data_IF_825340668661
#
_entry.id   IF_825340668661
#
_cell.length_a   1.000
_cell.length_b   1.000
_cell.length_c   1.000
_cell.angle_alpha   90.00
_cell.angle_beta   90.00
_cell.angle_gamma   90.00
#
_symmetry.space_group_name_H-M   'P 1'
#
loop_
_entity.id
_entity.type
_entity.pdbx_description
1 polymer ?
#
# COMPACT_ATOMS: atom_id res chain seq x y z
N UNK A 1 15.82 2.49 38.63
CA UNK A 1 15.34 4.15 38.21
C UNK A 1 14.15 4.32 37.73
N UNK A 2 12.82 4.07 38.25
CA UNK A 2 12.00 3.92 38.33
C UNK A 2 11.67 5.18 36.91
N UNK A 3 11.08 5.10 35.95
CA UNK A 3 10.77 6.17 34.94
C UNK A 3 9.28 7.36 35.59
N UNK A 4 10.19 8.05 35.75
CA UNK A 4 8.79 9.34 35.87
C UNK A 4 8.03 9.21 35.13
N UNK A 5 6.78 8.73 35.45
CA UNK A 5 5.45 8.74 34.87
C UNK A 5 5.23 10.23 34.39
N UNK A 6 5.59 10.69 32.78
CA UNK A 6 5.19 12.37 32.31
C UNK A 6 4.68 11.14 31.60
N UNK A 7 3.19 11.48 31.77
CA UNK A 7 1.99 10.98 30.65
C UNK A 7 2.16 12.28 29.82
N UNK A 8 2.45 11.03 28.70
CA UNK A 8 2.46 12.16 27.11
C UNK A 8 1.15 13.02 26.86
N UNK A 9 1.22 14.32 26.34
CA UNK A 9 0.22 14.78 26.12
C UNK A 9 0.11 14.60 24.69
N UNK A 10 -0.96 13.54 24.61
CA UNK A 10 -1.50 12.82 23.36
C UNK A 10 -2.34 14.28 22.36
N UNK A 11 -2.88 15.42 22.79
CA UNK A 11 -3.60 16.21 22.08
C UNK A 11 -2.45 17.42 21.43
N UNK A 12 -1.24 17.91 22.35
CA UNK A 12 -0.04 18.67 21.94
C UNK A 12 0.46 17.59 20.51
N UNK A 13 0.71 16.77 21.09
CA UNK A 13 1.51 15.82 19.88
C UNK A 13 0.74 15.72 18.71
N UNK A 14 -1.23 15.29 18.80
CA UNK A 14 -1.98 15.05 17.75
C UNK A 14 -1.88 16.96 16.98
N UNK A 15 -1.66 18.02 17.49
CA UNK A 15 -1.63 19.34 16.93
C UNK A 15 -0.55 19.55 16.28
N UNK A 16 0.76 19.04 17.08
CA UNK A 16 2.24 19.19 15.74
C UNK A 16 2.00 17.93 14.96
N UNK A 17 1.47 16.91 14.76
CA UNK A 17 1.08 16.26 13.95
C UNK A 17 0.43 17.02 12.89
N UNK A 18 -0.86 17.30 13.15
CA UNK A 18 -1.34 17.85 11.97
C UNK A 18 -1.10 19.04 11.33
N UNK A 19 0.09 19.76 11.84
CA UNK A 19 0.79 20.61 11.41
C UNK A 19 2.06 20.08 10.41
N UNK A 20 2.49 19.15 11.25
CA UNK A 20 3.58 18.67 9.91
C UNK A 20 2.92 17.79 9.04
N UNK A 21 1.48 17.20 8.74
CA UNK A 21 0.48 16.79 7.79
C UNK A 21 0.31 17.44 6.69
N UNK A 22 0.07 19.12 7.62
CA UNK A 22 -0.39 20.16 6.60
C UNK A 22 0.80 20.83 5.44
N UNK A 23 2.00 20.88 6.20
CA UNK A 23 2.84 21.44 5.52
C UNK A 23 3.54 20.19 4.52
N UNK A 24 3.45 19.17 5.09
CA UNK A 24 3.87 17.77 4.16
C UNK A 24 3.08 17.79 2.73
N UNK A 25 1.42 18.33 3.11
CA UNK A 25 0.82 18.20 2.13
C UNK A 25 1.12 19.39 0.98
N UNK A 26 1.19 20.70 1.30
CA UNK A 26 1.64 21.82 0.91
C UNK A 26 2.81 21.49 0.06
N UNK A 27 3.72 20.80 0.04
CA UNK A 27 5.15 20.51 -0.54
C UNK A 27 4.20 19.39 -2.06
N UNK A 28 4.00 20.01 -2.83
CA UNK A 28 3.39 19.18 -4.09
C UNK A 28 4.51 18.27 -4.82
N UNK A 29 4.87 16.74 -4.36
CA UNK A 29 5.70 15.74 -4.04
C UNK A 29 5.39 15.05 -5.52
N UNK A 30 4.34 15.44 -6.65
CA UNK A 30 3.72 14.93 -7.55
C UNK A 30 4.96 13.85 -8.50
N UNK A 31 4.48 12.72 -8.34
CA UNK A 31 5.46 11.92 -9.23
C UNK A 31 4.53 10.77 -10.77
N UNK A 32 4.67 11.02 -11.97
CA UNK A 32 5.72 11.76 -12.29
C UNK A 32 5.92 13.42 -11.68
N UNK A 33 7.16 13.68 -11.44
CA UNK A 33 7.36 15.09 -11.70
C UNK A 33 6.72 15.93 -12.52
N UNK A 34 6.23 17.02 -11.89
CA UNK A 34 5.50 17.94 -13.04
C UNK A 34 6.49 19.20 -13.03
N UNK A 35 6.30 20.28 -14.15
CA UNK A 35 7.26 21.06 -14.91
C UNK A 35 7.24 22.44 -13.92
N UNK A 36 6.78 22.62 -12.77
CA UNK A 36 5.84 23.15 -11.66
C UNK A 36 7.01 23.43 -10.27
N UNK A 37 6.95 21.84 -10.11
CA UNK A 37 7.12 21.09 -8.43
C UNK A 37 8.74 19.96 -9.23
N UNK A 38 9.65 19.74 -9.72
CA UNK A 38 10.47 19.05 -10.64
C UNK A 38 11.34 18.06 -9.38
N UNK A 39 11.20 18.93 -8.21
CA UNK A 39 12.00 18.62 -7.10
C UNK A 39 11.22 17.82 -5.71
N UNK A 40 9.77 18.23 -5.82
CA UNK A 40 8.64 17.72 -4.86
C UNK A 40 9.27 16.72 -3.73
N UNK A 41 9.48 15.44 -4.29
CA UNK A 41 10.03 14.35 -2.84
C UNK A 41 11.40 14.84 -2.39
N UNK A 42 12.32 15.55 -2.99
CA UNK A 42 13.52 16.31 -2.79
C UNK A 42 13.05 17.20 -1.81
N UNK A 43 12.10 17.84 -1.73
CA UNK A 43 11.76 19.00 -0.49
C UNK A 43 10.77 18.40 0.37
N UNK A 44 10.19 17.35 -0.12
CA UNK A 44 9.49 16.54 0.98
C UNK A 44 10.40 15.91 1.97
N UNK A 45 11.44 14.89 1.95
CA UNK A 45 12.67 15.10 2.61
C UNK A 45 13.26 15.85 2.93
N UNK A 46 13.72 17.10 2.40
CA UNK A 46 14.80 18.27 3.45
C UNK A 46 13.98 18.91 4.52
N UNK A 47 11.74 19.13 4.52
CA UNK A 47 10.98 19.08 5.49
C UNK A 47 11.62 17.99 6.63
N UNK A 48 11.92 17.14 6.67
CA UNK A 48 12.05 15.94 7.67
C UNK A 48 13.16 16.42 8.24
N UNK A 49 14.16 16.26 7.32
CA UNK A 49 15.59 16.27 7.72
C UNK A 49 15.71 17.59 8.72
N UNK A 50 14.96 18.49 8.31
CA UNK A 50 15.12 19.95 9.14
C UNK A 50 14.47 20.34 10.07
N UNK A 51 12.96 19.29 10.41
CA UNK A 51 12.26 18.95 11.25
C UNK A 51 13.02 17.99 12.61
N UNK A 52 13.91 17.17 11.76
CA UNK A 52 14.78 16.16 12.68
C UNK A 52 15.69 16.36 13.11
N UNK A 53 16.45 17.37 12.66
CA UNK A 53 17.43 18.34 13.23
C UNK A 53 17.40 19.40 14.29
N UNK A 54 16.07 19.74 13.75
CA UNK A 54 15.89 20.69 15.29
C UNK A 54 15.10 20.05 16.49
N UNK A 55 14.92 18.54 16.32
CA UNK A 55 14.97 17.72 17.44
C UNK A 55 15.86 16.81 18.11
N UNK A 56 17.43 17.76 17.93
CA UNK A 56 18.01 17.31 18.07
C UNK A 56 19.29 15.98 17.51
N UNK A 57 18.26 15.51 16.17
CA UNK A 57 18.86 14.11 15.47
C UNK A 57 19.34 14.25 14.16
N UNK A 58 20.42 13.68 13.98
CA UNK A 58 20.86 13.41 12.91
C UNK A 58 20.48 12.66 11.43
N UNK A 59 19.44 13.28 10.76
CA UNK A 59 19.31 12.30 9.66
C UNK A 59 20.20 12.24 8.60
N UNK A 60 20.19 11.47 7.71
CA UNK A 60 20.44 11.14 6.37
C UNK A 60 20.04 11.30 5.61
N UNK A 61 20.75 11.79 4.51
CA UNK A 61 19.84 12.47 3.31
C UNK A 61 20.40 11.58 1.64
N UNK A 62 19.46 11.11 1.18
CA UNK A 62 20.37 11.01 -0.80
C UNK A 62 19.40 11.41 -1.79
N UNK A 63 19.85 11.24 -2.63
CA UNK A 63 18.85 12.02 -3.77
C UNK A 63 19.60 11.11 -5.24
N UNK A 64 19.16 9.69 -5.10
CA UNK A 64 19.93 9.04 -6.29
C UNK A 64 19.70 9.78 -7.86
N UNK A 65 18.39 10.46 -8.05
CA UNK A 65 17.94 10.95 -8.85
C UNK A 65 17.49 12.45 -8.84
N UNK A 66 18.11 13.53 -9.74
CA UNK A 66 17.86 14.75 -9.45
C UNK A 66 16.10 14.89 -9.13
N UNK A 67 16.33 15.42 -8.08
CA UNK A 67 14.23 15.99 -7.10
C UNK A 67 13.74 14.29 -6.74
N UNK A 68 14.82 13.00 -6.52
CA UNK A 68 14.19 12.61 -5.86
C UNK A 68 14.52 11.96 -4.61
N UNK A 69 14.29 12.80 -3.68
CA UNK A 69 14.71 12.52 -2.53
C UNK A 69 14.35 11.44 -1.46
N UNK A 70 15.60 10.55 -0.74
CA UNK A 70 14.32 10.04 0.37
C UNK A 70 15.44 10.50 1.97
N UNK A 71 14.78 10.17 3.18
CA UNK A 71 15.72 10.41 4.18
C UNK A 71 15.72 9.30 4.92
N UNK A 72 16.77 9.34 5.75
CA UNK A 72 16.68 8.12 7.13
C UNK A 72 17.17 9.18 8.57
N UNK A 73 16.99 8.23 9.22
CA UNK A 73 17.00 8.45 11.13
C UNK A 73 17.20 7.13 11.72
N UNK A 74 18.26 6.91 12.56
CA UNK A 74 18.21 5.25 13.65
C UNK A 74 18.25 6.03 15.05
N UNK A 75 16.95 5.72 15.51
CA UNK A 75 16.98 5.91 16.87
C UNK A 75 17.56 4.84 17.74
N UNK A 76 18.87 4.86 18.48
CA UNK A 76 19.52 3.69 19.09
C UNK A 76 18.37 3.20 20.47
N UNK A 77 18.18 1.75 20.32
CA UNK A 77 18.13 0.91 21.59
C UNK A 77 19.36 0.75 22.39
N UNK A 78 19.25 0.17 23.54
CA UNK A 78 20.32 -0.53 24.30
C UNK A 78 21.08 -1.46 23.50
N UNK A 79 21.04 -2.27 22.54
CA UNK A 79 21.15 -3.30 22.15
C UNK A 79 20.84 -4.67 22.34
N UNK A 80 20.30 -5.24 23.13
CA UNK A 80 19.59 -6.14 23.63
C UNK A 80 18.60 -6.78 23.54
N UNK A 81 17.76 -6.03 22.54
CA UNK A 81 16.32 -6.64 21.84
C UNK A 81 16.97 -7.17 20.72
N UNK A 82 17.74 -7.30 19.49
CA UNK A 82 18.07 -7.71 18.48
C UNK A 82 17.89 -6.65 17.12
N UNK A 83 17.70 -6.85 16.37
CA UNK A 83 17.11 -5.78 15.19
C UNK A 83 16.53 -5.20 14.93
N UNK A 84 16.24 -4.20 14.57
CA UNK A 84 15.79 -2.99 14.74
C UNK A 84 14.19 -2.81 13.95
N UNK A 85 13.14 -2.24 14.69
CA UNK A 85 12.00 -2.15 14.20
C UNK A 85 12.56 -0.70 12.86
N UNK A 86 11.30 -1.27 11.35
CA UNK A 86 11.86 -0.30 10.44
C UNK A 86 10.77 0.25 10.49
N UNK A 87 10.33 1.71 10.27
CA UNK A 87 9.16 2.69 9.67
C UNK A 87 9.54 3.01 8.66
N UNK A 88 8.50 2.71 7.78
CA UNK A 88 8.54 2.67 6.26
C UNK A 88 7.58 3.37 5.46
N UNK A 89 7.96 4.54 4.72
CA UNK A 89 6.47 5.42 4.08
C UNK A 89 7.81 6.32 2.66
N UNK A 90 6.44 6.33 1.79
CA UNK A 90 7.19 6.97 0.80
C UNK A 90 6.42 8.17 0.67
N UNK A 91 7.15 9.23 0.19
CA UNK A 91 7.21 10.37 -0.07
C UNK A 91 6.77 11.39 -1.70
N UNK A 92 6.21 10.29 -2.03
CA UNK A 92 5.78 10.94 -3.50
C UNK A 92 4.03 10.81 -3.27
N UNK A 93 3.52 11.38 -4.71
CA UNK A 93 2.03 11.59 -4.93
C UNK A 93 1.67 11.20 -5.88
N UNK A 94 0.40 10.69 -6.45
CA UNK A 94 0.00 10.81 -7.87
C UNK A 94 -0.34 12.09 -8.16
N UNK A 95 -0.88 12.48 -9.60
CA UNK A 95 -1.24 13.55 -10.18
C UNK A 95 -3.03 13.99 -9.57
N UNK A 96 -3.25 15.14 -9.10
CA UNK A 96 -4.42 15.70 -8.37
C UNK A 96 -4.47 16.91 -9.52
N UNK A 97 -5.22 16.86 -10.11
CA UNK A 97 -5.71 17.49 -11.23
C UNK A 97 -7.20 18.91 -10.45
N UNK A 98 -6.52 20.02 -10.22
CA UNK A 98 -7.22 21.01 -8.85
C UNK A 98 -8.76 21.05 -9.14
N UNK A 99 -9.17 21.26 -11.14
CA UNK A 99 -10.46 21.64 -11.72
C UNK A 99 -11.62 20.65 -11.26
N UNK A 100 -11.23 19.14 -10.12
CA UNK A 100 -11.95 18.07 -9.45
C UNK A 100 -12.00 18.31 -8.43
N UNK A 101 -11.42 19.11 -7.34
CA UNK A 101 -11.33 19.08 -6.59
C UNK A 101 -12.21 20.36 -6.09
N UNK A 102 -12.86 20.31 -4.42
CA UNK A 102 -13.31 20.94 -3.26
C UNK A 102 -12.92 22.22 -3.01
N UNK A 103 -11.68 21.24 -2.22
CA UNK A 103 -10.18 21.69 -1.59
C UNK A 103 -9.09 21.61 -2.73
N UNK A 104 -8.72 22.10 -2.69
CA UNK A 104 -7.36 22.46 -3.78
C UNK A 104 -6.36 21.68 -3.20
N UNK A 105 -5.73 20.75 -3.68
CA UNK A 105 -4.90 19.33 -3.54
C UNK A 105 -4.01 19.93 -2.96
N UNK A 106 -3.36 20.81 -2.87
CA UNK A 106 -1.95 20.70 -1.93
C UNK A 106 -1.98 22.37 -1.25
N UNK A 107 -3.40 22.98 -0.61
CA UNK A 107 -3.52 23.94 0.25
C UNK A 107 -3.69 23.19 1.59
N UNK A 108 -3.85 21.95 1.99
CA UNK A 108 -3.81 21.61 2.94
C UNK A 108 -5.04 22.00 4.06
N UNK A 109 -6.29 22.54 3.22
CA UNK A 109 -7.13 22.67 4.13
C UNK A 109 -7.77 21.63 5.52
N UNK A 110 -7.88 22.71 6.24
CA UNK A 110 -8.63 21.94 7.39
C UNK A 110 -9.90 22.54 7.86
N UNK A 111 -10.69 21.36 7.06
CA UNK A 111 -12.35 22.11 7.31
C UNK A 111 -13.35 20.78 7.63
N UNK A 112 -14.36 20.71 8.58
CA UNK A 112 -15.13 19.82 9.21
C UNK A 112 -14.31 19.01 9.86
N UNK A 113 -13.50 19.10 10.67
CA UNK A 113 -12.83 18.48 11.26
C UNK A 113 -12.04 17.46 10.72
N UNK A 114 -11.65 17.47 9.21
CA UNK A 114 -10.32 16.68 8.04
C UNK A 114 -9.22 17.83 7.40
N UNK A 115 -8.28 17.30 7.29
CA UNK A 115 -7.14 17.74 6.68
C UNK A 115 -7.67 17.49 4.82
N UNK A 116 -7.98 17.98 4.14
CA UNK A 116 -8.38 17.95 2.73
C UNK A 116 -6.49 18.26 2.13
N UNK A 117 -6.40 16.91 1.39
CA UNK A 117 -5.25 17.10 0.44
C UNK A 117 -4.74 16.03 0.03
N UNK A 118 -4.05 15.94 -1.22
CA UNK A 118 -3.55 14.96 -2.04
C UNK A 118 -2.67 14.51 -0.91
N UNK A 119 -2.54 13.00 -0.87
CA UNK A 119 -1.21 12.41 -0.02
C UNK A 119 -1.72 12.72 1.59
N UNK A 120 -3.01 12.83 2.42
CA UNK A 120 -3.46 13.18 3.46
C UNK A 120 -3.40 11.39 3.61
N UNK A 121 -4.06 10.54 3.18
CA UNK A 121 -4.17 9.18 3.65
C UNK A 121 -3.25 8.16 2.65
N UNK A 122 -2.52 8.55 1.41
CA UNK A 122 -1.57 7.70 1.00
C UNK A 122 -0.24 8.56 0.64
N UNK A 123 0.71 8.70 1.27
CA UNK A 123 0.96 7.98 2.42
C UNK A 123 1.32 9.55 3.83
N UNK A 124 1.24 10.17 2.96
CA UNK A 124 2.25 12.00 4.22
C UNK A 124 1.22 11.56 5.48
N UNK A 125 0.12 11.37 5.76
CA UNK A 125 -0.76 11.39 7.00
C UNK A 125 0.15 9.98 7.87
N UNK A 126 0.38 9.35 7.29
CA UNK A 126 1.67 7.94 7.83
C UNK A 126 2.74 8.52 8.38
N UNK A 127 3.62 9.40 7.09
CA UNK A 127 4.76 10.02 7.51
C UNK A 127 4.59 10.59 8.44
N UNK A 128 3.70 10.98 8.65
CA UNK A 128 3.44 13.04 10.02
C UNK A 128 3.02 11.73 11.20
N UNK A 129 2.74 10.85 11.06
CA UNK A 129 2.29 9.73 12.59
C UNK A 129 3.53 9.20 13.05
N UNK A 130 4.44 8.81 11.85
CA UNK A 130 5.77 7.92 12.29
C UNK A 130 6.54 9.10 12.53
N UNK A 131 6.79 10.23 12.20
CA UNK A 131 7.73 11.69 12.46
C UNK A 131 7.32 11.51 14.04
N UNK A 132 6.34 12.23 14.38
CA UNK A 132 5.46 12.56 15.63
C UNK A 132 6.18 11.24 16.63
N UNK A 133 5.87 9.69 16.58
CA UNK A 133 6.34 8.70 17.62
C UNK A 133 8.01 9.59 17.25
N UNK A 134 8.95 9.07 16.17
CA UNK A 134 10.26 9.82 16.44
C UNK A 134 10.73 10.84 17.31
N UNK A 135 9.59 11.70 17.24
CA UNK A 135 9.95 13.38 17.96
C UNK A 135 9.72 13.12 19.38
N UNK A 136 8.54 12.48 19.75
CA UNK A 136 8.27 11.86 20.93
C UNK A 136 9.54 11.51 22.06
N UNK A 137 10.15 10.04 20.95
CA UNK A 137 11.32 9.42 21.28
C UNK A 137 12.24 10.11 21.71
N UNK A 138 12.83 10.74 21.08
CA UNK A 138 13.53 11.96 21.03
C UNK A 138 13.19 12.81 21.91
N UNK A 139 12.03 13.23 22.15
CA UNK A 139 11.85 14.14 23.62
C UNK A 139 11.83 13.52 24.81
N UNK A 140 11.42 12.10 25.05
CA UNK A 140 11.82 11.85 25.98
C UNK A 140 13.13 11.36 26.44
N UNK A 141 14.14 11.35 25.31
CA UNK A 141 15.94 11.31 25.62
C UNK A 141 16.62 11.99 26.07
N UNK A 142 15.59 13.29 25.59
CA UNK A 142 16.13 15.01 26.25
C UNK A 142 15.74 14.98 27.40
N UNK A 143 14.00 14.54 28.07
CA UNK A 143 14.01 14.64 29.03
C UNK A 143 14.85 13.97 30.21
N UNK A 144 15.43 12.95 30.02
CA UNK A 144 16.32 12.44 30.45
C UNK A 144 17.55 12.77 31.25
N UNK A 145 17.82 13.82 29.82
CA UNK A 145 19.04 14.70 30.17
C UNK A 145 19.87 13.80 28.98
N UNK A 146 19.81 12.64 27.79
CA UNK A 146 20.33 12.21 26.90
C UNK A 146 20.61 12.83 25.85
N UNK A 147 21.25 12.29 24.62
CA UNK A 147 21.50 12.79 23.40
C UNK A 147 20.94 12.15 22.63
N UNK A 148 19.45 12.51 21.75
CA UNK A 148 18.48 11.47 21.18
C UNK A 148 19.59 11.06 19.83
N UNK A 149 20.21 11.67 19.30
CA UNK A 149 21.24 11.24 18.27
C UNK A 149 22.75 10.05 18.73
N UNK A 150 22.55 9.84 20.18
CA UNK A 150 23.69 9.30 20.52
C UNK A 150 23.41 8.44 21.14
N UNK A 151 22.60 8.36 22.62
CA UNK A 151 22.34 7.61 23.41
C UNK A 151 21.31 6.86 23.29
N UNK A 152 21.24 5.69 23.49
CA UNK A 152 20.17 4.77 23.58
C UNK A 152 18.71 5.65 24.18
N UNK A 153 17.89 5.64 23.78
CA UNK A 153 16.14 5.85 23.76
C UNK A 153 15.71 5.03 24.98
N UNK A 154 15.64 6.01 26.08
CA UNK A 154 15.52 5.13 27.46
C UNK A 154 13.75 3.98 27.35
N UNK A 155 14.13 2.51 27.60
CA UNK A 155 13.52 1.91 27.84
C UNK A 155 13.51 0.85 26.32
N UNK A 156 14.02 1.55 25.11
CA UNK A 156 14.13 0.93 24.27
C UNK A 156 15.66 0.05 24.13
N UNK A 157 15.49 -1.37 23.80
CA UNK A 157 16.04 -2.55 23.82
C UNK A 157 16.44 -2.98 21.89
N UNK A 158 16.03 -2.34 21.02
CA UNK A 158 15.62 -2.38 19.70
C UNK A 158 16.08 -0.86 19.29
N UNK A 159 16.53 -0.76 18.06
CA UNK A 159 17.17 0.36 17.47
C UNK A 159 15.12 0.04 16.54
N UNK A 160 15.27 1.87 16.38
CA UNK A 160 14.17 2.48 15.45
C UNK A 160 14.69 2.86 14.44
N UNK A 161 14.35 2.58 12.99
CA UNK A 161 14.78 3.37 11.28
C UNK A 161 13.25 3.81 11.27
N UNK A 162 13.51 5.12 11.05
CA UNK A 162 12.75 5.39 9.81
C UNK A 162 13.19 6.64 8.95
N UNK A 163 12.83 5.73 7.66
CA UNK A 163 13.00 5.69 6.32
C UNK A 163 11.77 6.25 5.50
N UNK A 164 11.95 7.14 5.04
CA UNK A 164 11.20 7.86 3.90
C UNK A 164 11.35 7.80 2.68
N UNK A 165 10.97 7.10 1.43
CA UNK A 165 11.26 7.09 0.13
C UNK A 165 10.88 7.56 -0.87
N UNK A 166 11.66 7.87 -1.95
CA UNK A 166 10.85 8.52 -3.33
C UNK A 166 10.91 7.31 -4.30
N UNK A 167 9.63 8.14 -4.94
CA UNK A 167 8.94 7.20 -6.31
C UNK A 167 8.45 6.27 -6.16
N UNK A 168 8.04 5.54 -4.51
CA UNK A 168 6.93 4.54 -4.83
C UNK A 168 6.03 4.22 -5.63
N UNK A 169 4.93 5.58 -6.09
CA UNK A 169 4.33 5.39 -6.95
C UNK A 169 4.02 5.46 -8.34
N UNK A 170 5.60 5.32 -8.73
CA UNK A 170 6.15 4.78 -10.43
C UNK A 170 6.96 3.72 -10.52
N UNK A 171 6.88 2.99 -9.23
CA UNK A 171 7.69 1.66 -8.97
C UNK A 171 8.99 1.77 -8.20
N UNK A 172 9.12 2.54 -7.55
CA UNK A 172 10.59 3.10 -6.27
C UNK A 172 11.69 2.72 -7.23
N UNK A 173 12.01 2.70 -8.54
CA UNK A 173 13.55 2.63 -8.76
C UNK A 173 14.09 3.85 -8.37
N UNK A 174 13.92 4.73 -8.01
CA UNK A 174 14.75 5.87 -7.57
C UNK A 174 14.68 6.04 -6.08
N UNK A 175 13.76 5.42 -5.44
CA UNK A 175 13.78 4.93 -3.66
C UNK A 175 13.90 3.51 -3.35
N UNK A 176 12.88 3.05 -2.70
CA UNK A 176 13.12 1.62 -2.01
C UNK A 176 14.51 0.87 -3.23
N UNK A 177 13.81 0.53 -4.19
CA UNK A 177 14.90 0.08 -4.85
C UNK A 177 16.45 0.27 -4.66
N UNK A 178 16.82 1.41 -4.97
CA UNK A 178 18.11 1.87 -4.91
C UNK A 178 18.70 2.25 -3.31
N UNK A 179 17.50 1.98 -2.30
CA UNK A 179 18.32 1.27 -1.31
C UNK A 179 18.49 0.12 -0.95
N UNK A 180 17.40 -0.92 -1.19
CA UNK A 180 18.68 -2.04 -1.10
C UNK A 180 19.71 -2.33 -1.87
N UNK A 181 20.20 -1.83 -3.10
CA UNK A 181 21.11 -1.96 -3.59
C UNK A 181 22.34 -1.45 -2.72
N UNK A 182 22.15 0.07 -2.70
CA UNK A 182 23.13 1.22 -2.03
C UNK A 182 23.04 1.18 -0.67
N UNK A 183 21.93 1.01 0.14
CA UNK A 183 22.27 1.64 1.65
C UNK A 183 21.06 0.22 1.92
N UNK A 184 21.34 -0.99 1.94
CA UNK A 184 20.70 -1.84 3.02
C UNK A 184 20.54 -1.48 4.37
N UNK A 185 21.01 -1.18 4.83
CA UNK A 185 21.76 -0.92 6.45
C UNK A 185 20.26 0.10 7.03
N UNK A 186 19.80 1.20 5.68
CA UNK A 186 18.25 1.60 6.12
C UNK A 186 17.22 0.65 6.07
N UNK A 187 16.83 0.11 5.45
CA UNK A 187 15.93 -0.60 5.45
C UNK A 187 16.40 -2.52 6.43
N UNK A 188 17.12 -2.96 6.86
CA UNK A 188 17.28 -3.96 7.14
C UNK A 188 16.90 -4.21 8.77
N UNK A 189 16.19 -5.11 9.03
CA UNK A 189 15.06 -4.89 10.45
C UNK A 189 14.39 -6.55 10.52
N UNK A 190 14.38 -6.30 11.94
CA UNK A 190 13.40 -7.95 12.28
C UNK A 190 12.16 -7.85 11.85
N UNK A 191 11.65 -6.65 11.32
CA UNK A 191 10.27 -5.95 10.84
C UNK A 191 10.29 -4.58 10.59
N UNK A 192 9.02 -4.54 9.39
CA UNK A 192 9.09 -3.18 9.09
C UNK A 192 7.29 -2.90 9.43
N UNK A 193 7.15 -1.71 9.56
CA UNK A 193 5.28 -0.88 9.52
C UNK A 193 5.80 0.08 7.72
N UNK A 194 4.46 -0.50 7.13
CA UNK A 194 4.20 0.35 6.07
C UNK A 194 2.78 0.70 5.72
N UNK A 195 2.71 1.46 4.89
CA UNK A 195 0.83 1.71 4.36
C UNK A 195 -0.05 0.52 4.12
N UNK A 196 -0.92 0.65 4.04
CA UNK A 196 -2.08 0.05 3.38
C UNK A 196 -2.44 -1.33 4.30
N UNK A 197 -2.74 -0.85 6.00
CA UNK A 197 -3.50 -1.41 6.55
C UNK A 197 -3.97 -1.04 8.02
N UNK A 198 -4.80 -1.38 8.82
CA UNK A 198 -5.35 -0.89 10.01
C UNK A 198 -6.02 -0.04 9.97
N UNK A 199 -6.78 0.03 9.26
CA UNK A 199 -7.88 1.26 9.29
C UNK A 199 -9.02 0.46 9.24
N UNK A 200 -9.77 1.38 10.02
CA UNK A 200 -10.79 0.78 10.59
C UNK A 200 -11.98 0.45 9.20
N UNK A 201 -12.53 -0.81 9.33
CA UNK A 201 -13.73 -0.95 8.58
C UNK A 201 -14.79 -1.26 9.35
N UNK A 202 -16.43 -0.80 8.95
CA UNK A 202 -17.47 -1.49 9.28
C UNK A 202 -18.31 -2.47 8.49
N UNK A 203 -18.30 -3.73 8.75
CA UNK A 203 -19.36 -4.77 7.99
C UNK A 203 -20.24 -5.40 9.02
N UNK A 204 -21.39 -5.12 9.01
CA UNK A 204 -22.11 -6.00 9.72
C UNK A 204 -22.28 -5.38 11.21
N UNK A 205 -22.22 -3.74 11.19
CA UNK A 205 -21.89 -3.36 12.88
C UNK A 205 -20.55 -3.76 13.66
N UNK A 206 -19.96 -4.55 12.94
CA UNK A 206 -18.81 -4.68 13.50
C UNK A 206 -17.46 -4.12 12.86
N UNK A 207 -16.31 -3.36 13.70
CA UNK A 207 -15.49 -2.51 13.19
C UNK A 207 -14.19 -3.39 13.45
N UNK A 208 -13.90 -3.89 12.29
CA UNK A 208 -12.44 -4.63 11.64
C UNK A 208 -11.55 -3.39 11.52
N UNK A 209 -9.71 -4.10 11.86
CA UNK A 209 -8.92 -3.41 11.61
C UNK A 209 -7.68 -4.53 10.88
N UNK A 210 -7.98 -4.60 9.21
CA UNK A 210 -7.34 -5.44 8.44
C UNK A 210 -5.65 -4.85 8.68
N UNK A 211 -5.02 -5.86 9.32
CA UNK A 211 -3.77 -5.67 9.30
C UNK A 211 -2.89 -5.96 7.83
N UNK A 212 -2.26 -5.20 7.15
CA UNK A 212 -1.74 -5.90 5.85
C UNK A 212 -0.95 -6.79 6.14
N UNK A 213 -0.91 -8.34 5.52
CA UNK A 213 -0.18 -8.87 6.09
C UNK A 213 0.71 -9.86 4.48
N UNK A 214 -0.09 -9.65 3.65
CA UNK A 214 0.33 -9.55 2.10
C UNK A 214 0.40 -8.95 0.88
N UNK A 215 0.72 -8.92 -0.09
CA UNK A 215 0.25 -7.94 -1.08
C UNK A 215 0.37 -8.83 -2.36
N UNK A 216 -0.85 -8.82 -3.26
CA UNK A 216 -0.69 -9.08 -4.86
C UNK A 216 0.44 -8.44 -5.67
N UNK A 217 1.22 -9.57 -6.18
CA UNK A 217 2.48 -9.31 -7.24
C UNK A 217 1.59 -8.55 -8.59
N UNK A 218 2.32 -7.81 -8.95
CA UNK A 218 1.87 -7.37 -10.81
C UNK A 218 2.32 -7.81 -11.61
N UNK A 219 1.84 -7.78 -12.68
CA UNK A 219 2.38 -8.16 -14.15
C UNK A 219 1.89 -7.32 -15.51
N UNK A 220 2.61 -6.69 -16.21
CA UNK A 220 1.93 -6.09 -17.56
C UNK A 220 3.02 -7.41 -19.04
N UNK A 221 2.13 -7.55 -19.61
CA UNK A 221 2.05 -8.14 -20.68
C UNK A 221 1.67 -7.42 -21.59
N UNK A 222 2.50 -7.34 -22.97
CA UNK A 222 2.61 -6.92 -24.30
C UNK A 222 1.53 -8.09 -25.04
N UNK A 223 0.79 -7.82 -25.69
CA UNK A 223 0.24 -9.22 -26.59
C UNK A 223 0.18 -8.62 -28.03
N UNK A 224 1.46 -9.32 -28.71
CA UNK A 224 1.24 -8.72 -30.06
C UNK A 224 0.74 -9.45 -31.32
N UNK A 225 -0.57 -9.41 -31.68
CA UNK A 225 -1.58 -9.88 -32.53
C UNK A 225 -1.36 -10.17 -33.85
N UNK A 226 -1.14 -10.93 -34.69
CA UNK A 226 -0.48 -10.90 -36.15
C UNK A 226 -1.66 -11.69 -36.74
N UNK A 227 -2.22 -10.81 -38.17
CA UNK A 227 -2.71 -11.40 -39.23
C UNK A 227 -2.24 -11.03 -40.37
N UNK A 228 -2.91 -10.91 -41.69
CA UNK A 228 -2.21 -10.43 -42.63
C UNK A 228 -3.15 -9.33 -43.23
N UNK A 229 -2.51 -8.01 -44.03
CA UNK A 229 -3.38 -6.77 -44.40
C UNK A 229 -4.17 -6.79 -45.58
N UNK A 230 -4.96 -6.77 -45.78
CA UNK A 230 -6.15 -7.24 -47.20
C UNK A 230 -7.21 -5.09 -47.33
N UNK A 231 -7.41 -5.41 -48.57
CA UNK A 231 -8.61 -4.77 -48.53
C UNK A 231 -9.99 -4.69 -47.75
N UNK A 232 -10.80 -3.35 -46.94
CA UNK A 232 -11.97 -3.56 -46.04
C UNK A 232 -12.98 -4.61 -47.17
N UNK A 233 -13.33 -4.70 -48.49
CA UNK A 233 -14.29 -5.53 -49.00
C UNK A 233 -13.81 -6.73 -49.27
N UNK A 234 -13.05 -7.41 -48.65
CA UNK A 234 -12.54 -8.71 -48.56
C UNK A 234 -12.37 -9.14 -47.78
N UNK A 235 -12.81 -9.63 -46.94
CA UNK A 235 -12.45 -10.37 -45.71
C UNK A 235 -12.24 -11.29 -45.13
N UNK A 236 -11.21 -11.11 -44.11
CA UNK A 236 -9.96 -12.58 -44.01
C UNK A 236 -10.56 -13.03 -42.55
N UNK A 237 -9.60 -14.24 -42.40
CA UNK A 237 -10.41 -15.14 -41.19
C UNK A 237 -9.56 -14.39 -40.04
N UNK A 238 -8.05 -14.74 -40.57
CA UNK A 238 -6.93 -13.67 -40.14
C UNK A 238 -6.71 -12.39 -39.92
N UNK A 239 -7.64 -11.37 -39.88
CA UNK A 239 -7.92 -10.42 -39.42
C UNK A 239 -7.53 -9.84 -37.89
N UNK A 240 -6.67 -9.17 -37.92
CA UNK A 240 -5.73 -9.09 -36.79
C UNK A 240 -6.61 -8.74 -35.54
N UNK A 241 -7.76 -7.42 -35.95
CA UNK A 241 -8.24 -6.62 -34.93
C UNK A 241 -9.73 -7.77 -34.75
N UNK A 242 -10.06 -8.33 -35.23
CA UNK A 242 -10.85 -9.71 -35.19
C UNK A 242 -10.51 -10.74 -34.16
N UNK A 243 -9.38 -10.97 -34.34
CA UNK A 243 -8.25 -12.19 -33.47
C UNK A 243 -8.26 -11.33 -32.03
N UNK A 244 -7.76 -10.04 -32.17
CA UNK A 244 -7.13 -9.24 -31.09
C UNK A 244 -8.73 -9.37 -30.18
N UNK A 245 -9.93 -8.67 -30.15
CA UNK A 245 -10.99 -8.83 -29.86
C UNK A 245 -11.59 -10.32 -29.23
N UNK A 246 -11.08 -11.48 -30.31
CA UNK A 246 -11.04 -12.57 -29.55
C UNK A 246 -10.54 -13.05 -28.42
N UNK A 247 -9.33 -12.77 -28.39
CA UNK A 247 -8.31 -12.79 -27.24
C UNK A 247 -8.82 -11.94 -26.26
N UNK A 248 -8.76 -10.83 -26.34
CA UNK A 248 -9.77 -9.80 -25.21
C UNK A 248 -10.51 -10.68 -24.68
N UNK A 249 -11.91 -11.41 -25.40
CA UNK A 249 -12.90 -12.24 -24.18
C UNK A 249 -12.34 -13.28 -24.19
N UNK A 250 -11.48 -13.17 -24.24
CA UNK A 250 -11.30 -15.26 -23.73
C UNK A 250 -10.05 -14.39 -22.00
N UNK A 251 -9.67 -13.43 -22.79
CA UNK A 251 -8.69 -12.81 -21.10
C UNK A 251 -9.64 -12.14 -20.11
N UNK A 252 -10.69 -11.92 -20.41
CA UNK A 252 -11.88 -10.54 -19.56
C UNK A 252 -12.64 -11.81 -18.82
N UNK A 253 -12.47 -13.08 -18.76
CA UNK A 253 -13.18 -14.19 -18.84
C UNK A 253 -12.75 -13.85 -16.81
N UNK A 254 -13.62 -14.25 -15.86
CA UNK A 254 -12.55 -14.26 -14.88
C UNK A 254 -12.06 -15.22 -14.42
N UNK A 255 -10.98 -15.27 -13.23
CA UNK A 255 -10.48 -16.51 -13.18
C UNK A 255 -11.00 -17.42 -11.79
N UNK A 256 -10.60 -18.63 -11.18
CA UNK A 256 -10.82 -19.31 -10.56
C UNK A 256 -10.47 -18.80 -9.73
N UNK A 257 -11.61 -18.90 -8.38
CA UNK A 257 -11.30 -18.73 -6.59
C UNK A 257 -10.20 -19.64 -6.26
N UNK A 258 -8.88 -18.97 -6.24
CA UNK A 258 -7.81 -20.02 -5.07
C UNK A 258 -7.51 -19.28 -3.58
N UNK A 259 -7.95 -19.64 -2.62
CA UNK A 259 -7.52 -19.33 -1.41
C UNK A 259 -6.46 -19.02 -0.99
N UNK A 260 -5.42 -18.23 -0.35
CA UNK A 260 -4.57 -17.88 -0.13
C UNK A 260 -4.42 -18.45 1.49
N UNK A 261 -3.43 -18.92 2.35
CA UNK A 261 -3.55 -19.33 3.49
C UNK A 261 -3.82 -17.91 4.24
N UNK A 262 -3.64 -16.94 4.19
CA UNK A 262 -4.16 -15.57 4.49
C UNK A 262 -5.47 -15.39 4.44
N UNK A 263 -6.31 -15.20 3.28
CA UNK A 263 -7.69 -15.42 3.05
C UNK A 263 -8.14 -16.28 3.58
N UNK A 264 -8.19 -17.53 3.56
CA UNK A 264 -8.61 -18.37 4.62
C UNK A 264 -8.39 -17.82 6.18
N UNK A 265 -7.83 -17.48 6.96
CA UNK A 265 -7.64 -17.11 8.04
C UNK A 265 -7.97 -15.69 7.96
N UNK A 266 -8.76 -14.63 7.24
CA UNK A 266 -9.20 -13.59 7.44
C UNK A 266 -10.46 -13.92 7.10
N UNK A 267 -11.08 -14.51 6.35
CA UNK A 267 -12.45 -14.69 6.34
C UNK A 267 -13.38 -15.83 7.90
N UNK A 268 -12.10 -16.71 8.09
CA UNK A 268 -12.79 -17.71 9.11
C UNK A 268 -12.51 -16.69 10.85
N UNK A 269 -11.39 -15.60 10.89
CA UNK A 269 -11.75 -14.86 11.60
C UNK A 269 -12.67 -13.33 11.70
N UNK A 270 -13.23 -13.52 10.50
CA UNK A 270 -14.27 -12.62 9.94
C UNK A 270 -15.54 -13.07 10.46
N UNK A 271 -15.44 -14.33 10.14
CA UNK A 271 -16.64 -15.48 10.46
C UNK A 271 -17.02 -15.71 11.97
N UNK A 272 -15.64 -15.04 12.63
CA UNK A 272 -16.14 -16.00 14.15
C UNK A 272 -16.46 -14.47 14.60
N UNK A 273 -16.32 -12.93 13.81
CA UNK A 273 -16.71 -11.97 14.59
C UNK A 273 -17.94 -11.90 14.42
N UNK A 274 -18.30 -11.90 13.31
CA UNK A 274 -19.43 -11.26 12.36
C UNK A 274 -21.26 -12.02 12.81
N UNK A 275 -21.99 -11.24 13.14
CA UNK A 275 -23.22 -11.96 13.30
C UNK A 275 -23.65 -13.44 11.86
N UNK A 276 -24.37 -14.16 13.06
CA UNK A 276 -24.86 -15.35 11.97
C UNK A 276 -24.94 -15.27 10.96
N UNK A 277 -25.82 -14.50 10.46
CA UNK A 277 -26.06 -14.17 8.80
C UNK A 277 -24.75 -14.04 7.62
N UNK A 278 -24.15 -13.02 8.40
CA UNK A 278 -23.10 -12.26 7.90
C UNK A 278 -21.82 -13.33 7.75
N UNK A 279 -21.69 -14.24 8.79
CA UNK A 279 -20.56 -15.29 9.31
C UNK A 279 -20.77 -16.28 8.11
N UNK A 280 -22.04 -17.09 7.84
CA UNK A 280 -22.20 -18.01 6.90
C UNK A 280 -22.03 -17.39 5.06
N UNK A 281 -22.17 -16.34 4.96
CA UNK A 281 -21.42 -15.69 3.99
C UNK A 281 -20.16 -15.74 3.54
N UNK A 282 -19.33 -15.91 4.85
CA UNK A 282 -17.65 -15.46 4.80
C UNK A 282 -17.20 -17.22 4.84
N UNK A 283 -18.11 -18.45 5.53
CA UNK A 283 -17.67 -19.15 5.29
C UNK A 283 -17.89 -19.66 3.97
N UNK A 284 -19.22 -19.41 3.59
CA UNK A 284 -19.20 -19.70 1.88
C UNK A 284 -18.67 -19.51 1.04
N UNK A 285 -17.85 -18.24 0.81
CA UNK A 285 -16.23 -17.70 0.13
C UNK A 285 -15.21 -18.49 0.36
N UNK A 286 -14.78 -18.84 2.11
CA UNK A 286 -14.02 -20.09 2.39
C UNK A 286 -14.31 -21.30 1.76
N UNK A 287 -15.40 -22.07 2.03
CA UNK A 287 -15.24 -23.38 1.17
C UNK A 287 -14.87 -23.02 -0.60
N UNK A 288 -14.14 -22.01 -1.12
CA UNK A 288 -13.96 -22.18 -2.59
C UNK A 288 -15.18 -21.81 -3.65
N UNK A 289 -16.23 -22.08 -3.23
CA UNK A 289 -17.38 -22.62 -4.57
C UNK A 289 -17.63 -21.28 -5.29
N UNK A 290 -16.92 -21.02 -6.42
CA UNK A 290 -17.36 -20.16 -7.23
C UNK A 290 -18.69 -19.43 -7.28
N UNK A 291 -19.24 -19.94 -7.44
CA UNK A 291 -20.82 -19.77 -7.60
C UNK A 291 -21.77 -19.41 -6.81
N UNK A 292 -21.30 -19.97 -5.53
CA UNK A 292 -21.74 -19.69 -4.22
C UNK A 292 -21.24 -18.32 -4.01
N UNK A 293 -20.10 -18.18 -3.92
CA UNK A 293 -19.18 -16.42 -3.47
C UNK A 293 -19.66 -15.91 -4.17
N UNK A 294 -19.65 -15.61 -5.74
CA UNK A 294 -20.33 -14.74 -6.64
C UNK A 294 -21.79 -13.89 -6.14
N UNK A 295 -22.92 -15.18 -5.31
CA UNK A 295 -24.32 -14.84 -5.44
C UNK A 295 -24.49 -14.29 -4.12
N UNK A 296 -23.32 -14.88 -3.05
CA UNK A 296 -23.67 -14.24 -1.80
C UNK A 296 -22.68 -12.78 -1.50
N UNK A 297 -21.62 -12.91 -1.88
CA UNK A 297 -21.21 -11.20 -2.14
C UNK A 297 -21.48 -10.14 -1.64
N UNK A 298 -22.52 -9.97 -3.24
CA UNK A 298 -23.61 -8.88 -3.24
C UNK A 298 -24.72 -9.12 -2.54
N UNK A 299 -24.32 -9.74 -1.39
CA UNK A 299 -25.63 -9.97 0.27
C UNK A 299 -24.85 -9.29 1.30
N UNK A 300 -23.25 -9.19 1.34
CA UNK A 300 -22.67 -8.99 2.12
C UNK A 300 -22.17 -7.80 2.53
N UNK A 301 -21.91 -7.11 1.41
CA UNK A 301 -20.99 -5.72 1.58
C UNK A 301 -21.56 -4.91 -0.01
N UNK A 302 -21.45 -4.17 -0.41
CA UNK A 302 -21.59 -2.93 -1.29
C UNK A 302 -20.87 -3.60 -2.45
N UNK A 303 -21.37 -3.19 -3.55
CA UNK A 303 -20.35 -3.51 -4.99
C UNK A 303 -19.04 -3.33 -5.11
N UNK A 304 -18.84 -2.13 -4.61
CA UNK A 304 -17.45 -1.79 -4.84
C UNK A 304 -17.01 -3.07 -3.58
N UNK A 305 -16.55 -3.07 -2.52
CA UNK A 305 -16.05 -4.00 -1.40
C UNK A 305 -16.46 -5.58 -2.02
N UNK A 306 -17.23 -5.85 -3.01
CA UNK A 306 -17.75 -7.37 -3.27
C UNK A 306 -16.47 -7.62 -4.23
N UNK A 307 -15.80 -6.14 -5.59
CA UNK A 307 -15.14 -6.13 -6.76
C UNK A 307 -13.73 -6.20 -5.45
N UNK A 308 -13.40 -5.68 -4.72
CA UNK A 308 -12.03 -5.65 -4.08
C UNK A 308 -11.97 -6.94 -3.50
N UNK A 309 -12.97 -7.42 -2.87
CA UNK A 309 -12.68 -9.46 -2.08
C UNK A 309 -12.71 -10.24 -3.28
N UNK A 310 -13.43 -10.12 -4.12
CA UNK A 310 -12.92 -10.64 -5.55
C UNK A 310 -12.12 -10.46 -5.94
N UNK A 311 -11.25 -9.69 -5.94
CA UNK A 311 -9.90 -10.06 -6.64
C UNK A 311 -9.05 -9.94 -5.48
N UNK A 312 -9.18 -10.23 -4.13
CA UNK A 312 -8.33 -10.19 -3.23
C UNK A 312 -8.38 -12.41 -3.42
N UNK A 313 -9.37 -12.82 -3.97
CA UNK A 313 -9.55 -14.31 -4.19
C UNK A 313 -8.93 -15.02 -4.97
N UNK A 314 -8.47 -14.45 -6.13
CA UNK A 314 -8.13 -14.86 -7.83
C UNK A 314 -7.21 -14.00 -7.96
N UNK A 315 -6.00 -14.57 -8.66
CA UNK A 315 -5.41 -13.87 -9.91
C UNK A 315 -6.22 -12.99 -10.81
N UNK A 316 -5.92 -11.85 -11.14
CA UNK A 316 -6.65 -10.94 -12.00
C UNK A 316 -5.95 -10.62 -13.09
N UNK A 317 -6.64 -10.49 -14.69
CA UNK A 317 -6.24 -10.26 -16.08
C UNK A 317 -7.37 -9.26 -16.43
N UNK A 318 -6.35 -8.02 -16.95
CA UNK A 318 -7.34 -6.63 -17.38
C UNK A 318 -6.82 -6.14 -18.75
N UNK A 319 -7.16 -6.56 -19.58
CA UNK A 319 -7.13 -6.04 -21.15
C UNK A 319 -7.27 -4.66 -20.63
N UNK A 320 -6.02 -3.52 -20.76
CA UNK A 320 -6.68 -2.37 -20.70
C UNK A 320 -6.27 -1.24 -21.95
N UNK A 321 -5.30 -1.65 -22.75
CA UNK A 321 -4.89 -1.22 -23.96
C UNK A 321 -5.07 -2.26 -25.07
N UNK A 322 -5.60 -1.18 -26.18
CA UNK A 322 -5.66 -1.84 -27.51
C UNK A 322 -5.54 -0.96 -28.56
N UNK A 323 -4.67 -1.26 -29.48
CA UNK A 323 -4.57 -0.37 -30.62
C UNK A 323 -4.82 -1.32 -31.85
N UNK A 324 -5.20 -0.81 -32.73
CA UNK A 324 -5.46 -2.52 -33.99
C UNK A 324 -6.78 -1.17 -35.40
N UNK A 325 -5.58 -1.54 -36.34
CA UNK A 325 -5.90 -0.63 -37.50
C UNK A 325 -5.66 0.78 -37.83
N UNK A 326 -5.89 1.24 -39.07
CA UNK A 326 -5.32 2.71 -39.57
C UNK A 326 -6.56 2.94 -39.86
N UNK A 327 -7.28 2.69 -40.98
CA UNK A 327 -8.29 2.97 -41.68
C UNK A 327 -9.51 1.85 -42.05
N UNK A 328 -10.65 2.81 -41.63
CA UNK A 328 -12.00 1.78 -42.26
C UNK A 328 -12.33 0.73 -43.38
N UNK A 329 -11.60 1.24 -44.60
CA UNK A 329 -11.51 0.10 -45.69
C UNK A 329 -9.76 -0.58 -45.82
N UNK A 330 -9.02 -0.80 -44.39
CA UNK A 330 -7.51 -1.53 -44.11
C UNK A 330 -8.19 -2.77 -43.46
N UNK A 331 -7.71 -4.11 -43.91
CA UNK A 331 -7.55 -4.92 -42.85
C UNK A 331 -6.60 -4.99 -42.21
N UNK A 332 -6.46 -4.48 -41.09
CA UNK A 332 -4.92 -5.08 -40.24
C UNK A 332 -4.66 -5.87 -40.06
N UNK A 333 -3.29 -5.81 -40.32
CA UNK A 333 -2.47 -7.37 -40.08
C UNK A 333 -1.70 -6.95 -38.65
N UNK A 334 -1.78 -6.74 -37.95
CA UNK A 334 -1.32 -6.68 -36.46
C UNK A 334 -2.76 -5.71 -35.24
N UNK A 335 -2.15 -6.16 -34.08
CA UNK A 335 -2.49 -5.65 -33.32
C UNK A 335 -2.19 -5.71 -31.97
N UNK A 336 -2.13 -4.74 -31.15
CA UNK A 336 -1.34 -4.57 -29.78
C UNK A 336 -2.49 -5.07 -28.54
N UNK A 337 -2.12 -5.80 -27.38
CA UNK A 337 -3.12 -5.25 -26.67
C UNK A 337 -2.24 -4.83 -25.48
N UNK A 338 -2.05 -4.64 -24.62
CA UNK A 338 -1.86 -4.48 -23.18
C UNK A 338 -2.75 -5.15 -21.76
N UNK A 339 -2.19 -5.84 -21.18
CA UNK A 339 -2.53 -6.22 -20.04
C UNK A 339 -2.39 -6.60 -18.67
N UNK A 340 -2.94 -5.67 -18.10
CA UNK A 340 -2.50 -5.67 -16.20
C UNK A 340 -2.61 -7.45 -15.46
N UNK A 341 -2.19 -7.47 -14.69
CA UNK A 341 -2.49 -9.02 -14.09
C UNK A 341 -1.76 -8.67 -12.50
N UNK A 342 -2.90 -9.08 -11.80
CA UNK A 342 -2.59 -8.96 -10.33
C UNK A 342 -2.39 -10.33 -10.30
N UNK A 343 -1.49 -10.98 -9.54
CA UNK A 343 -1.22 -11.97 -9.17
C UNK A 343 -1.03 -12.50 -7.47
N UNK A 344 -1.99 -13.30 -6.84
CA UNK A 344 -1.22 -14.04 -5.55
C UNK A 344 -0.54 -14.48 -5.19
N UNK A 345 0.36 -14.48 -4.13
CA UNK A 345 1.22 -15.44 -3.52
C UNK A 345 1.05 -16.93 -4.12
N UNK A 346 2.10 -17.41 -4.11
CA UNK A 346 2.56 -18.75 -4.84
C UNK A 346 2.49 -18.69 -6.48
N UNK A 347 1.89 -17.59 -7.39
CA UNK A 347 2.20 -17.18 -8.53
C UNK A 347 3.53 -16.80 -9.50
N UNK A 348 4.06 -17.56 -9.99
CA UNK A 348 5.25 -17.36 -10.87
C UNK A 348 5.05 -16.46 -12.21
N UNK A 349 5.94 -15.71 -12.56
CA UNK A 349 5.69 -15.45 -13.75
C UNK A 349 5.53 -16.54 -15.48
N UNK A 350 6.09 -17.45 -15.23
CA UNK A 350 6.15 -18.33 -15.94
C UNK A 350 4.54 -19.27 -15.81
N UNK A 351 4.05 -19.10 -14.58
CA UNK A 351 2.99 -19.73 -14.29
C UNK A 351 1.43 -18.96 -15.21
N UNK A 352 1.66 -17.39 -15.21
CA UNK A 352 0.64 -16.33 -15.58
C UNK A 352 1.07 -16.02 -16.82
N UNK A 353 2.63 -16.46 -17.52
CA UNK A 353 1.82 -16.54 -19.06
C UNK A 353 2.08 -17.60 -19.65
N UNK A 354 2.15 -18.99 -18.78
CA UNK A 354 1.10 -20.32 -19.22
C UNK A 354 -0.30 -20.10 -19.15
N UNK A 355 -0.75 -19.25 -18.06
CA UNK A 355 -2.11 -19.25 -18.12
C UNK A 355 -2.71 -18.15 -19.32
N UNK A 356 -2.17 -16.99 -19.55
CA UNK A 356 -2.32 -16.51 -20.77
C UNK A 356 -2.75 -17.32 -21.97
N UNK A 357 -1.74 -18.32 -22.18
CA UNK A 357 -1.86 -18.95 -23.40
C UNK A 357 -2.95 -20.22 -23.14
N UNK A 358 -3.37 -20.50 -22.04
CA UNK A 358 -4.25 -21.49 -21.82
C UNK A 358 -5.56 -20.61 -22.31
N UNK A 359 -5.33 -19.53 -21.81
CA UNK A 359 -7.08 -19.21 -21.68
C UNK A 359 -7.12 -18.46 -23.26
N UNK A 360 -6.40 -18.41 -24.14
CA UNK A 360 -6.56 -18.29 -25.43
C UNK A 360 -6.51 -18.82 -26.37
N UNK A 361 -6.16 -20.30 -25.81
CA UNK A 361 -6.28 -21.14 -26.17
C UNK A 361 -5.41 -21.40 -27.92
N UNK A 362 -5.55 -22.90 -28.10
CA UNK A 362 -4.14 -23.43 -29.23
C UNK A 362 -4.42 -22.38 -30.43
N UNK A 363 -5.23 -21.62 -30.98
CA UNK A 363 -5.48 -21.66 -32.27
C UNK A 363 -5.05 -19.38 -32.03
N UNK A 364 -5.48 -18.69 -31.17
CA UNK A 364 -5.30 -17.59 -31.22
C UNK A 364 -3.89 -17.07 -30.48
N UNK A 365 -3.41 -18.31 -29.72
CA UNK A 365 -1.99 -18.00 -29.10
C UNK A 365 -1.46 -18.60 -30.30
N UNK A 366 -1.33 -19.44 -31.30
CA UNK A 366 -0.85 -19.78 -32.29
C UNK A 366 -0.44 -17.78 -33.41
N UNK A 367 -1.53 -17.07 -33.45
CA UNK A 367 -1.32 -15.82 -34.31
C UNK A 367 -0.61 -14.64 -33.09
N UNK A 368 -0.38 -15.25 -31.66
CA UNK A 368 0.28 -14.44 -30.84
C UNK A 368 1.58 -14.47 -30.32
N UNK A 369 2.15 -13.38 -30.13
CA UNK A 369 3.92 -13.26 -29.09
C UNK A 369 3.31 -12.21 -27.73
N UNK A 370 3.58 -12.98 -26.43
CA UNK A 370 4.09 -12.41 -25.57
C UNK A 370 4.80 -11.75 -25.06
N UNK A 371 4.72 -10.64 -24.80
CA UNK A 371 6.34 -9.81 -24.25
C UNK A 371 5.68 -9.65 -22.79
N UNK A 372 6.74 -9.65 -21.90
CA UNK A 372 6.66 -9.18 -20.86
C UNK A 372 7.08 -7.32 -20.43
N UNK A 373 6.31 -6.82 -19.75
CA UNK A 373 6.97 -5.69 -19.64
C UNK A 373 7.11 -5.21 -18.20
N UNK A 374 6.54 -5.66 -17.39
CA UNK A 374 6.90 -5.89 -16.04
C UNK A 374 6.38 -7.18 -15.30
N UNK A 375 7.13 -7.36 -14.40
CA UNK A 375 7.09 -8.22 -12.88
C UNK A 375 7.57 -7.90 -11.80
N UNK A 376 6.58 -7.77 -11.04
CA UNK A 376 6.92 -7.27 -9.43
C UNK A 376 6.27 -8.95 -8.57
N UNK A 377 7.00 -9.52 -7.92
CA UNK A 377 6.51 -10.64 -7.02
C UNK A 377 5.38 -10.19 -6.13
N UNK A 378 4.89 -11.06 -5.51
CA UNK A 378 3.61 -10.77 -4.78
C UNK A 378 4.71 -11.33 -3.18
N UNK A 379 4.50 -10.24 -2.39
CA UNK A 379 5.14 -10.60 -0.84
C UNK A 379 3.96 -10.99 0.14
N UNK A 380 4.29 -11.93 0.85
CA UNK A 380 3.82 -12.65 2.09
C UNK A 380 4.37 -12.51 3.47
N UNK A 381 4.13 -11.55 4.63
CA UNK A 381 4.82 -11.54 5.92
C UNK A 381 3.94 -12.95 7.01
N UNK A 382 4.27 -12.89 7.68
CA UNK A 382 3.88 -14.24 8.65
C UNK A 382 2.86 -13.30 9.50
N UNK A 383 1.49 -14.27 9.29
CA UNK A 383 0.38 -13.66 10.04
C UNK A 383 0.35 -14.03 11.02
N UNK A 384 1.30 -14.53 12.34
CA UNK A 384 1.78 -14.21 13.61
C UNK A 384 3.02 -14.50 13.63
N UNK A 385 3.47 -14.15 15.18
CA UNK A 385 4.59 -13.98 15.33
C UNK A 385 4.50 -12.34 16.42
N UNK A 386 5.81 -11.87 17.14
CA UNK A 386 6.20 -10.62 17.89
C UNK A 386 5.44 -9.42 17.36
N UNK A 387 5.56 -9.42 15.96
CA UNK A 387 5.46 -7.88 15.60
C UNK A 387 3.73 -7.88 15.42
N UNK A 388 2.96 -9.04 14.21
CA UNK A 388 1.92 -8.84 14.27
C UNK A 388 0.38 -9.17 15.65
N UNK A 389 1.14 -9.99 16.51
CA UNK A 389 1.16 -9.76 17.53
C UNK A 389 0.73 -8.42 18.53
N UNK A 390 1.73 -7.67 18.63
CA UNK A 390 1.84 -6.60 19.25
C UNK A 390 1.18 -5.79 18.76
N UNK A 391 0.68 -5.53 17.73
CA UNK A 391 -0.02 -4.32 16.39
C UNK A 391 -1.70 -4.93 16.87
N UNK A 392 -1.93 -5.93 16.41
CA UNK A 392 -3.22 -6.69 17.12
C UNK A 392 -3.82 -6.43 17.97
N UNK A 393 -2.83 -6.89 19.51
CA UNK A 393 -2.98 -6.43 20.89
C UNK A 393 -3.10 -4.74 21.14
N UNK A 394 -2.37 -4.07 20.30
CA UNK A 394 -2.14 -2.58 20.70
C UNK A 394 -4.11 -1.89 20.20
N UNK A 395 -4.45 -2.56 18.67
CA UNK A 395 -5.65 -2.41 18.34
C UNK A 395 -6.57 -2.91 19.52
N UNK A 396 -6.56 -3.49 19.54
CA UNK A 396 -7.65 -4.73 20.87
C UNK A 396 -7.68 -3.30 22.26
N UNK A 397 -6.10 -2.87 22.66
CA UNK A 397 -6.32 -1.79 23.82
C UNK A 397 -6.36 -0.62 23.68
N UNK A 398 -6.49 -0.13 22.33
CA UNK A 398 -7.09 1.10 22.27
C UNK A 398 -8.47 1.13 21.69
N UNK A 399 -8.74 -0.06 21.22
CA UNK A 399 -10.46 -0.23 20.75
C UNK A 399 -10.73 -1.82 21.24
N UNK A 400 -11.61 -1.66 22.21
CA UNK A 400 -11.23 -3.02 22.66
C UNK A 400 -12.70 -3.70 21.89
N UNK A 401 -13.82 -3.16 21.48
CA UNK A 401 -14.47 -3.40 20.12
C UNK A 401 -14.21 -3.89 18.69
N UNK A 402 -12.47 -3.35 18.72
CA UNK A 402 -12.08 -3.63 17.70
C UNK A 402 -11.52 -4.88 17.24
N UNK A 403 -12.27 -5.65 15.60
CA UNK A 403 -11.19 -6.87 15.43
C UNK A 403 -10.11 -6.78 14.52
N UNK A 404 -8.84 -6.95 15.24
CA UNK A 404 -7.92 -7.03 14.33
C UNK A 404 -7.85 -8.74 13.64
N UNK A 405 -7.51 -8.09 12.45
CA UNK A 405 -6.91 -9.23 11.31
C UNK A 405 -6.13 -9.40 10.32
N UNK A 406 -5.79 -10.19 9.73
CA UNK A 406 -4.82 -10.48 8.82
C UNK A 406 -5.49 -10.37 7.65
N UNK A 407 -4.91 -9.59 6.27
CA UNK A 407 -5.50 -9.42 5.00
C UNK A 407 -4.40 -9.44 4.18
N UNK A 408 -4.66 -9.77 2.91
CA UNK A 408 -3.80 -9.27 1.81
C UNK A 408 -4.27 -8.08 1.07
N UNK A 409 -3.73 -7.01 0.73
CA UNK A 409 -4.10 -5.68 -0.22
C UNK A 409 -3.80 -6.33 -1.42
N UNK A 410 -4.76 -5.16 -2.32
CA UNK A 410 -4.73 -6.29 -4.05
C UNK A 410 -3.78 -5.29 -5.01
N UNK A 411 -3.14 -4.48 -4.33
CA UNK A 411 -1.60 -3.57 -4.81
C UNK A 411 -0.52 -3.95 -4.32
N UNK A 412 0.91 -3.31 -4.59
CA UNK A 412 2.06 -3.82 -4.50
C UNK A 412 2.23 -2.18 -3.44
N UNK A 413 3.55 -2.45 -2.67
CA UNK A 413 3.77 -1.32 -1.95
C UNK A 413 5.48 -1.23 -2.38
N UNK A 414 6.46 -0.38 -1.12
CA UNK A 414 7.61 -0.93 -1.19
C UNK A 414 8.07 -1.97 -0.10
N UNK A 415 7.10 -2.71 0.00
CA UNK A 415 7.47 -4.17 1.23
C UNK A 415 7.85 -5.37 -0.10
N UNK A 416 7.86 -5.45 -1.58
CA UNK A 416 8.10 -5.90 -2.47
C UNK A 416 9.80 -5.91 -2.34
N UNK A 417 10.71 -4.21 -1.72
CA UNK A 417 11.86 -3.95 -1.84
C UNK A 417 12.60 -4.94 -0.56
N UNK A 418 11.78 -4.46 0.98
CA UNK A 418 11.89 -5.16 1.94
C UNK A 418 12.03 -6.55 1.84
N UNK A 419 11.50 -7.19 1.51
CA UNK A 419 11.15 -8.76 1.14
C UNK A 419 12.23 -9.36 0.11
N UNK A 420 13.24 -8.87 -0.43
CA UNK A 420 14.79 -9.05 -1.05
C UNK A 420 15.69 -9.03 0.12
N UNK A 421 15.52 -8.35 1.29
CA UNK A 421 16.37 -8.49 2.31
C UNK A 421 15.70 -9.71 3.65
N UNK A 422 15.04 -9.92 3.43
CA UNK A 422 13.92 -10.71 4.12
C UNK A 422 13.33 -10.39 5.08
N UNK A 423 12.72 -8.80 5.02
CA UNK A 423 12.18 -7.80 6.28
C UNK A 423 10.74 -8.47 6.17
N UNK A 424 10.33 -8.76 6.60
CA UNK A 424 8.67 -8.97 7.20
C UNK A 424 8.02 -8.06 7.35
N UNK A 425 7.39 -6.98 6.27
CA UNK A 425 6.55 -6.09 6.04
C UNK A 425 5.09 -6.00 6.30
N UNK A 426 4.34 -5.03 7.19
CA UNK A 426 3.23 -5.14 7.80
C UNK A 426 2.27 -3.89 7.26
N UNK A 427 1.30 -3.62 6.66
CA UNK A 427 0.69 -2.86 6.37
C UNK A 427 0.15 -2.23 7.35
N UNK A 428 0.26 -1.18 8.48
CA UNK A 428 -0.28 -0.79 9.53
C UNK A 428 -0.40 0.74 9.46
N UNK A 429 -1.06 1.44 9.35
CA UNK A 429 -1.86 2.85 9.42
C UNK A 429 -2.71 2.87 10.15
N UNK A 430 -2.81 3.07 11.49
CA UNK A 430 -3.97 2.81 12.46
C UNK A 430 -4.78 4.06 12.53
N UNK A 431 -5.75 4.28 11.75
CA UNK A 431 -7.12 4.97 11.20
C UNK A 431 -7.82 4.70 11.83
N UNK A 432 -8.79 5.30 12.62
CA UNK A 432 -10.83 4.83 13.38
C UNK A 432 -11.41 5.59 12.38
N UNK A 433 -11.62 4.97 11.83
CA UNK A 433 -12.67 6.01 10.70
C UNK A 433 -14.19 5.44 10.78
N UNK A 434 -15.15 6.27 11.25
CA UNK A 434 -16.43 6.71 11.02
C UNK A 434 -16.97 5.40 10.34
N UNK A 435 -18.30 5.08 10.46
CA UNK A 435 -18.47 3.81 9.94
C UNK A 435 -19.05 4.03 8.14
N UNK A 436 -19.38 5.34 8.23
CA UNK A 436 -19.70 5.60 6.32
C UNK A 436 -18.66 5.69 5.73
N UNK A 437 -17.37 6.62 6.40
CA UNK A 437 -15.89 6.86 5.85
C UNK A 437 -15.64 5.39 4.91
N UNK A 438 -15.13 5.21 4.02
CA UNK A 438 -14.53 4.32 3.42
C UNK A 438 -12.97 5.02 2.61
N UNK A 439 -12.04 4.10 3.07
CA UNK A 439 -10.60 4.55 3.10
C UNK A 439 -10.72 4.28 1.15
N UNK A 440 -10.86 3.12 0.60
CA UNK A 440 -10.46 2.90 -0.69
C UNK A 440 -11.34 4.33 -2.22
N UNK A 441 -11.95 4.49 -1.26
CA UNK A 441 -12.48 6.30 -2.00
C UNK A 441 -11.89 7.39 -1.72
N UNK A 442 -10.56 7.14 -1.44
CA UNK A 442 -9.45 7.81 -0.73
C UNK A 442 -8.54 7.83 -1.73
N UNK A 443 -8.39 6.55 -1.72
CA UNK A 443 -6.90 6.31 -2.51
C UNK A 443 -7.02 6.74 -3.77
N UNK A 444 -5.90 7.93 -4.09
CA UNK A 444 -5.94 8.43 -5.78
C UNK A 444 -7.36 8.97 -6.46
N UNK A 445 -8.20 9.41 -5.16
CA UNK A 445 -9.58 9.64 -5.40
C UNK A 445 -9.38 11.32 -5.38
N UNK A 446 -10.55 12.43 -5.81
CA UNK A 446 -10.74 13.19 -5.63
C UNK A 446 -11.00 13.92 -3.91
N UNK A 447 -11.15 15.08 -3.81
CA UNK A 447 -11.01 15.46 -2.25
C UNK A 447 -10.45 13.98 -1.07
N UNK A 448 -9.12 13.39 -1.13
CA UNK A 448 -8.76 12.95 -0.40
C UNK A 448 -8.53 13.90 0.64
N UNK A 449 -8.93 13.01 2.04
CA UNK A 449 -8.31 13.57 3.09
C UNK A 449 -8.45 12.80 4.60
N UNK A 450 -7.99 13.14 5.28
CA UNK A 450 -7.89 12.25 6.85
C UNK A 450 -8.83 13.01 7.89
N UNK A 451 -9.67 12.83 8.82
CA UNK A 451 -10.05 13.19 9.55
C UNK A 451 -8.94 13.26 11.24
N UNK A 452 -8.85 14.74 11.58
CA UNK A 452 -7.84 14.70 12.68
C UNK A 452 -8.24 13.51 14.14
N UNK A 453 -10.09 13.28 14.04
CA UNK A 453 -10.22 12.51 15.15
C UNK A 453 -9.12 11.07 15.18
N UNK A 454 -9.16 10.44 13.85
CA UNK A 454 -8.63 9.66 13.52
C UNK A 454 -6.90 9.52 13.30
N UNK A 455 -6.29 10.51 13.17
CA UNK A 455 -5.37 10.14 13.63
C UNK A 455 -5.08 10.87 15.08
N UNK A 456 -6.10 11.21 15.88
CA UNK A 456 -5.42 11.67 17.14
C UNK A 456 -5.77 9.95 18.06
N UNK A 457 -6.44 9.03 17.42
CA UNK A 457 -6.79 7.61 18.13
C UNK A 457 -5.26 6.95 17.04
N UNK A 458 -5.10 7.64 16.34
CA UNK A 458 -3.81 6.60 15.51
C UNK A 458 -2.89 6.66 16.48
N UNK A 459 -2.45 7.83 16.37
CA UNK A 459 -0.60 8.29 17.13
C UNK A 459 -0.69 7.60 18.56
N UNK A 460 -1.23 7.14 19.26
CA UNK A 460 -0.59 6.66 20.59
C UNK A 460 -1.01 4.46 20.03
N UNK A 461 -1.50 4.52 19.34
CA UNK A 461 -1.68 3.46 18.86
C UNK A 461 -0.16 2.69 18.32
N UNK A 462 0.04 3.53 17.04
CA UNK A 462 0.96 3.87 16.73
C UNK A 462 2.57 3.40 17.54
N UNK A 463 2.57 4.92 18.61
CA UNK A 463 3.93 4.89 19.57
C UNK A 463 3.85 3.47 20.84
N UNK A 464 2.88 2.58 21.16
CA UNK A 464 2.16 1.94 21.84
C UNK A 464 3.15 0.35 20.74
N UNK A 465 2.88 0.13 19.55
CA UNK A 465 3.40 -0.75 18.76
C UNK A 465 4.83 -0.62 18.78
N UNK A 466 5.25 0.67 18.84
CA UNK A 466 6.98 0.66 18.80
C UNK A 466 7.50 0.65 19.79
N UNK A 467 6.92 1.06 21.19
CA UNK A 467 7.33 0.96 22.57
C UNK A 467 7.58 -0.58 22.77
N UNK A 468 6.59 -1.25 22.48
CA UNK A 468 6.33 -2.86 22.92
C UNK A 468 6.94 -3.77 22.20
N UNK A 469 7.28 -3.42 20.38
CA UNK A 469 8.18 -4.40 20.03
C UNK A 469 9.69 -3.81 20.15
N UNK A 470 10.57 -2.58 20.62
CA UNK A 470 11.49 -2.44 21.05
C UNK A 470 11.95 -2.20 22.23
N UNK A 471 11.22 -2.24 23.38
CA UNK A 471 10.91 -2.09 24.65
C UNK A 471 11.44 -3.56 25.17
#
# INVERSE_FOLDING_TARGET
>A
MTLTDTTIDWDLATDALVESLRDLIRIASINPPSADAPDGELRAARYLATTLEGAGLTPELVEPVPGRGSVHIRLRGDGTGGDPLLLLSHLDVVPAPPERWTHAPFDADLADGYIYGRGAVDMKGMVAMELAVILQLAAEARAAGLDPARDPIPGLRRDVLFTCTADEEAGGAAGAAWLVEHRPEWLAAAGAVNEAGAVSTTVAGIRFYPIGVAEKGYAAYRILVSGTWGHGSMPREDNAAVLAAAVIGRLAEPETIRLTPVMTRFLDDAAAALPAGAARVARAIASGDDALSAATLEGLCDRRDAVVLRALLRDTISPDVIHAGVKYNVIPGDAVIEVDCRVLPGTTESAMRARLVERMGPELAAACTIELIIWGEPVEAPAEGSLFDIMAQAIRDHDPDGVPLPVMVPFATDAKYTAHLGVPTYGFSPLRFEADERLLDRFHGVDERVSVAALRWGLPVLYDVVRRFCG
#
